data_IF_272235117391
#
_entry.id   IF_272235117391
#
_cell.length_a   1.000
_cell.length_b   1.000
_cell.length_c   1.000
_cell.angle_alpha   90.00
_cell.angle_beta   90.00
_cell.angle_gamma   90.00
#
_symmetry.space_group_name_H-M   'P 1'
#
loop_
_entity.id
_entity.type
_entity.pdbx_description
1 polymer ?
#
# COMPACT_ATOMS: atom_id res chain seq x y z
N UNK A 1 -10.62 -12.69 -15.19
CA UNK A 1 -10.41 -12.72 -16.56
C UNK A 1 -9.08 -12.65 -16.54
N UNK A 2 -9.21 -12.55 -17.76
CA UNK A 2 -8.02 -12.34 -18.63
C UNK A 2 -8.03 -11.87 -20.16
N UNK A 3 -7.59 -10.61 -20.95
CA UNK A 3 -7.95 -10.30 -22.36
C UNK A 3 -7.41 -11.83 -23.23
N UNK A 4 -8.32 -12.11 -24.22
CA UNK A 4 -8.34 -12.66 -25.05
C UNK A 4 -7.94 -12.29 -26.22
N UNK A 5 -8.20 -11.37 -26.83
CA UNK A 5 -7.83 -11.05 -28.25
C UNK A 5 -8.33 -9.22 -27.93
N UNK A 6 -7.19 -8.63 -29.02
CA UNK A 6 -7.44 -6.76 -29.57
C UNK A 6 -7.69 -7.06 -30.68
N UNK A 7 -8.57 -6.17 -31.19
CA UNK A 7 -8.60 -6.39 -32.72
C UNK A 7 -9.81 -4.98 -33.07
N UNK A 8 -10.01 -4.61 -34.75
CA UNK A 8 -11.10 -4.17 -34.99
C UNK A 8 -11.96 -5.17 -34.83
N UNK A 9 -13.69 -4.58 -34.73
CA UNK A 9 -14.45 -4.67 -34.39
C UNK A 9 -14.89 -6.26 -35.81
N UNK A 10 -14.57 -5.92 -37.26
CA UNK A 10 -14.70 -6.97 -37.75
C UNK A 10 -13.76 -8.45 -38.21
N UNK A 11 -12.63 -8.19 -37.25
CA UNK A 11 -11.42 -8.99 -37.24
C UNK A 11 -11.56 -10.20 -36.18
N UNK A 12 -12.71 -9.58 -35.06
CA UNK A 12 -13.15 -10.36 -33.75
C UNK A 12 -14.28 -10.98 -33.73
N UNK A 13 -14.43 -12.47 -33.84
CA UNK A 13 -15.14 -13.17 -33.29
C UNK A 13 -16.11 -12.84 -32.21
N UNK A 14 -17.13 -12.61 -32.36
CA UNK A 14 -18.04 -12.18 -30.79
C UNK A 14 -19.29 -13.24 -30.74
N UNK A 15 -19.63 -14.30 -31.79
CA UNK A 15 -20.47 -15.19 -31.57
C UNK A 15 -20.81 -15.92 -30.06
N UNK A 16 -19.57 -16.18 -29.94
CA UNK A 16 -19.58 -16.81 -28.18
C UNK A 16 -19.71 -16.06 -27.12
N UNK A 17 -19.87 -14.47 -27.45
CA UNK A 17 -19.77 -13.19 -26.02
C UNK A 17 -20.96 -13.57 -25.28
N UNK A 18 -21.07 -14.06 -24.15
CA UNK A 18 -21.99 -13.89 -22.95
C UNK A 18 -22.59 -11.94 -22.82
N UNK A 19 -21.79 -11.05 -23.13
CA UNK A 19 -22.22 -9.94 -22.88
C UNK A 19 -21.29 -9.20 -23.86
N UNK A 20 -22.09 -8.25 -24.41
CA UNK A 20 -21.28 -6.86 -25.50
C UNK A 20 -21.73 -5.95 -25.27
N UNK A 21 -21.01 -4.61 -24.84
CA UNK A 21 -20.64 -3.71 -24.40
C UNK A 21 -20.22 -2.24 -25.51
N UNK A 22 -21.51 -1.55 -25.96
CA UNK A 22 -20.65 -1.08 -26.98
C UNK A 22 -20.57 0.47 -26.14
N UNK A 23 -18.93 1.12 -26.09
CA UNK A 23 -18.15 1.84 -25.25
C UNK A 23 -18.51 3.56 -26.46
N UNK A 24 -19.33 3.64 -26.97
CA UNK A 24 -19.27 4.32 -27.76
C UNK A 24 -18.29 5.68 -28.10
N UNK A 25 -17.21 5.04 -28.33
CA UNK A 25 -16.17 5.50 -28.60
C UNK A 25 -15.24 6.26 -27.47
N UNK A 26 -15.76 6.04 -26.53
CA UNK A 26 -15.12 6.40 -24.59
C UNK A 26 -13.88 5.09 -24.70
N UNK A 27 -12.70 5.68 -24.00
CA UNK A 27 -11.91 4.93 -24.05
C UNK A 27 -11.77 4.09 -22.89
N UNK A 28 -11.53 2.96 -22.91
CA UNK A 28 -11.46 1.58 -21.91
C UNK A 28 -10.12 1.35 -21.75
N UNK A 29 -9.60 1.47 -20.25
CA UNK A 29 -8.53 1.38 -19.25
C UNK A 29 -8.53 0.80 -18.47
N UNK A 30 -7.88 0.34 -17.93
CA UNK A 30 -7.28 -0.65 -16.71
C UNK A 30 -8.18 -0.02 -15.71
N UNK A 31 -8.96 -0.66 -14.68
CA UNK A 31 -9.04 0.05 -13.28
C UNK A 31 -8.07 0.65 -12.66
N UNK A 32 -8.10 1.61 -11.87
CA UNK A 32 -6.84 2.11 -11.14
C UNK A 32 -6.91 1.27 -9.62
N UNK A 33 -5.48 1.50 -9.45
CA UNK A 33 -5.42 1.05 -8.10
C UNK A 33 -5.08 2.02 -7.28
N UNK A 34 -5.38 1.89 -5.97
CA UNK A 34 -4.73 2.79 -5.34
C UNK A 34 -3.90 2.03 -3.81
N UNK A 35 -2.47 2.50 -4.31
CA UNK A 35 -1.66 1.53 -3.89
C UNK A 35 -1.77 1.63 -2.00
N UNK A 36 -2.14 2.47 -1.54
CA UNK A 36 -1.94 3.18 -0.05
C UNK A 36 -3.56 3.52 0.39
N UNK A 37 -3.69 2.48 1.43
CA UNK A 37 -5.44 2.61 1.73
C UNK A 37 -5.22 1.60 3.20
N UNK A 38 -5.74 2.47 3.99
CA UNK A 38 -6.18 1.35 5.56
C UNK A 38 -7.35 0.87 5.68
N UNK A 39 -7.40 -0.26 4.67
CA UNK A 39 -9.15 -0.89 4.69
C UNK A 39 -9.06 -1.64 6.44
N UNK A 40 -10.22 -1.32 6.75
CA UNK A 40 -10.25 -2.52 7.90
C UNK A 40 -11.97 -3.36 8.11
N UNK A 41 -12.36 -4.49 8.45
CA UNK A 41 -13.01 -4.94 8.38
C UNK A 41 -13.86 -4.43 9.63
N UNK A 42 -15.04 -3.96 9.74
CA UNK A 42 -16.14 -3.29 10.65
C UNK A 42 -16.20 -1.68 10.31
N UNK A 43 -17.45 -1.32 10.70
CA UNK A 43 -18.25 0.12 10.85
C UNK A 43 -16.94 1.28 12.11
N UNK A 44 -16.04 0.68 12.71
CA UNK A 44 -15.66 1.11 13.48
C UNK A 44 -14.59 2.05 13.75
N UNK A 45 -14.09 1.96 12.55
CA UNK A 45 -12.86 2.93 12.35
C UNK A 45 -12.86 4.00 12.44
N UNK A 46 -12.61 5.13 12.93
CA UNK A 46 -12.76 6.39 12.92
C UNK A 46 -12.23 7.40 11.53
N UNK A 47 -11.31 6.59 11.11
CA UNK A 47 -11.33 7.53 9.53
C UNK A 47 -12.00 7.19 8.26
N UNK A 48 -12.41 5.24 8.40
CA UNK A 48 -13.13 4.58 7.32
C UNK A 48 -14.42 4.31 7.70
N UNK A 49 -14.77 5.16 8.76
CA UNK A 49 -16.43 4.68 9.48
C UNK A 49 -17.28 5.16 8.59
N UNK A 50 -17.20 5.24 7.18
CA UNK A 50 -18.48 4.98 6.22
C UNK A 50 -18.67 3.98 5.79
N UNK A 51 -20.11 2.90 5.65
CA UNK A 51 -20.23 1.99 5.44
C UNK A 51 -20.36 2.24 3.82
N UNK A 52 -19.66 1.62 3.22
CA UNK A 52 -19.73 1.32 1.35
C UNK A 52 -18.54 2.59 1.21
N UNK A 53 -17.33 2.82 2.03
CA UNK A 53 -15.96 4.02 0.97
C UNK A 53 -15.08 3.31 -0.06
N UNK A 54 -15.36 1.94 0.39
CA UNK A 54 -14.90 0.56 -0.63
C UNK A 54 -15.41 0.88 -1.76
N UNK A 55 -17.03 0.81 -1.62
CA UNK A 55 -17.85 0.48 -2.73
C UNK A 55 -17.55 2.21 -3.50
N UNK A 56 -17.71 3.20 -2.91
CA UNK A 56 -17.85 4.66 -3.40
C UNK A 56 -16.56 4.80 -4.39
N UNK A 57 -15.55 3.81 -4.45
CA UNK A 57 -14.00 4.80 -4.67
C UNK A 57 -14.37 3.90 -6.27
N UNK A 58 -15.08 2.70 -6.76
CA UNK A 58 -15.51 2.54 -7.37
C UNK A 58 -16.15 3.31 -8.62
N UNK A 59 -16.65 4.30 -8.20
CA UNK A 59 -16.90 5.76 -9.13
C UNK A 59 -15.90 6.60 -9.76
N UNK A 60 -15.09 6.30 -9.03
CA UNK A 60 -13.79 7.22 -9.36
C UNK A 60 -12.68 6.28 -10.16
N UNK A 61 -13.56 4.93 -10.54
CA UNK A 61 -12.26 4.18 -11.23
C UNK A 61 -11.64 2.99 -10.65
N UNK A 62 -11.57 3.34 -8.90
CA UNK A 62 -10.62 2.16 -8.57
C UNK A 62 -11.10 1.07 -8.43
N UNK A 63 -10.53 -0.26 -8.91
CA UNK A 63 -10.79 -1.57 -8.94
C UNK A 63 -10.27 -1.94 -8.14
N UNK A 64 -9.02 -1.48 -7.76
CA UNK A 64 -8.05 -2.72 -6.74
C UNK A 64 -7.38 -1.60 -5.79
N UNK A 65 -7.85 -1.82 -4.11
CA UNK A 65 -6.71 -1.14 -3.20
C UNK A 65 -5.59 -2.71 -2.39
N UNK A 66 -4.14 -1.75 -2.21
CA UNK A 66 -3.43 -2.48 -1.42
C UNK A 66 -3.41 -2.03 -0.36
N UNK A 67 -3.54 -2.46 0.54
CA UNK A 67 -3.48 -1.89 2.15
C UNK A 67 -2.10 -1.98 2.67
N UNK A 68 -1.94 -0.11 3.31
CA UNK A 68 -0.81 0.22 4.01
C UNK A 68 -0.49 -0.34 5.22
N UNK A 69 -1.79 -0.86 5.80
CA UNK A 69 -1.83 -1.62 7.16
C UNK A 69 -2.91 -1.10 7.93
N UNK A 70 -3.25 -1.82 9.32
CA UNK A 70 -4.87 -2.30 9.76
C UNK A 70 -4.92 -0.71 11.00
N UNK A 71 -3.90 0.05 11.04
CA UNK A 71 -3.12 0.72 11.45
C UNK A 71 -3.93 1.98 12.18
N UNK A 72 -5.14 2.27 11.82
CA UNK A 72 -6.24 2.94 12.22
C UNK A 72 -7.55 2.44 13.27
N UNK A 73 -7.93 1.13 13.40
CA UNK A 73 -8.46 0.23 13.87
C UNK A 73 -8.55 0.43 15.52
N UNK A 74 -9.40 0.67 16.00
CA UNK A 74 -9.21 0.83 17.37
C UNK A 74 -8.77 0.15 18.33
N UNK A 75 -7.87 0.11 19.38
CA UNK A 75 -7.59 -0.89 19.95
C UNK A 75 -6.76 -1.92 19.55
N UNK A 76 -6.18 -1.70 18.40
CA UNK A 76 -5.10 -2.50 17.55
C UNK A 76 -4.51 -3.29 18.17
N UNK A 77 -4.36 -4.78 18.11
CA UNK A 77 -3.47 -5.75 18.80
C UNK A 77 -1.97 -4.73 18.86
N UNK A 78 -1.30 -4.86 19.70
CA UNK A 78 0.48 -4.96 19.54
C UNK A 78 1.12 -6.05 19.66
N UNK A 79 0.66 -7.10 20.33
CA UNK A 79 1.29 -8.51 20.95
C UNK A 79 1.26 -9.10 19.45
N UNK A 80 2.16 -9.99 19.67
CA UNK A 80 2.21 -10.71 18.23
C UNK A 80 1.12 -11.74 17.95
N UNK A 81 0.32 -12.32 18.72
CA UNK A 81 -0.44 -13.16 18.61
C UNK A 81 -1.81 -12.45 17.78
N UNK A 82 -2.17 -11.22 18.72
CA UNK A 82 -3.21 -10.69 18.53
C UNK A 82 -2.93 -9.81 16.62
N UNK A 83 -1.78 -9.69 16.75
CA UNK A 83 -0.84 -8.37 14.85
C UNK A 83 -1.23 -9.67 14.29
N UNK A 84 -0.46 -10.70 14.62
CA UNK A 84 -1.04 -12.00 13.87
C UNK A 84 -2.29 -12.14 13.06
N UNK A 85 -2.96 -12.93 14.30
CA UNK A 85 -4.73 -12.82 14.02
C UNK A 85 -5.24 -11.45 13.52
N UNK A 86 -5.12 -10.65 13.35
CA UNK A 86 -5.85 -9.10 12.94
C UNK A 86 -5.26 -9.32 11.47
N UNK A 87 -4.17 -9.75 11.06
CA UNK A 87 -3.35 -9.40 9.58
C UNK A 87 -4.01 -10.51 9.02
N UNK A 88 -4.17 -11.89 9.16
CA UNK A 88 -4.44 -13.23 8.63
C UNK A 88 -5.80 -12.84 8.73
N UNK A 89 -6.63 -12.45 9.54
CA UNK A 89 -8.35 -11.97 9.49
C UNK A 89 -8.66 -11.54 8.54
N UNK A 90 -8.24 -10.33 8.18
CA UNK A 90 -8.12 -9.22 7.44
C UNK A 90 -7.81 -9.54 5.95
N UNK A 91 -6.58 -10.04 5.66
CA UNK A 91 -6.84 -10.74 4.47
C UNK A 91 -7.81 -11.79 4.03
N UNK A 92 -8.12 -12.64 4.63
CA UNK A 92 -9.05 -13.45 4.45
C UNK A 92 -10.37 -12.78 3.88
N UNK A 93 -10.69 -12.16 5.13
CA UNK A 93 -12.29 -11.56 4.36
C UNK A 93 -12.14 -10.69 3.49
N UNK A 94 -11.29 -10.44 3.04
CA UNK A 94 -11.46 -9.65 1.83
C UNK A 94 -10.54 -10.36 0.44
N UNK A 95 -10.56 -11.39 0.81
CA UNK A 95 -9.94 -12.81 -0.08
C UNK A 95 -11.60 -13.53 -0.70
N UNK A 96 -12.47 -13.32 0.38
CA UNK A 96 -13.55 -14.35 0.11
C UNK A 96 -15.00 -12.91 0.07
N UNK A 97 -14.27 -11.27 0.21
CA UNK A 97 -15.92 -10.44 -0.21
C UNK A 97 -15.01 -9.32 -0.79
N UNK A 98 -15.90 -9.08 -1.69
CA UNK A 98 -15.23 -7.70 -2.76
C UNK A 98 -16.39 -6.67 -2.82
N UNK A 99 -16.29 -5.46 -1.73
CA UNK A 99 -17.43 -4.43 -1.65
C UNK A 99 -17.29 -3.70 -2.88
N UNK A 100 -18.65 -4.02 -3.42
CA UNK A 100 -18.94 -3.00 -4.85
C UNK A 100 -18.12 -3.71 -6.32
N UNK A 101 -17.43 -4.88 -5.60
CA UNK A 101 -16.47 -5.76 -6.79
C UNK A 101 -15.47 -5.10 -6.68
N UNK A 102 -15.01 -4.08 -5.40
CA UNK A 102 -13.45 -3.85 -5.55
C UNK A 102 -12.74 -4.55 -5.26
N UNK A 103 -11.33 -5.23 -5.51
CA UNK A 103 -10.15 -6.60 -5.06
C UNK A 103 -9.71 -5.30 -4.03
N UNK A 104 -9.46 -5.94 -2.75
CA UNK A 104 -8.72 -5.13 -1.69
C UNK A 104 -7.69 -6.25 -1.38
N UNK A 105 -6.56 -6.18 -1.09
CA UNK A 105 -5.17 -6.57 -0.84
C UNK A 105 -4.91 -5.93 0.38
N UNK A 106 -5.88 -7.01 1.42
CA UNK A 106 -5.49 -6.63 2.88
C UNK A 106 -4.67 -7.30 3.69
N UNK A 107 -4.38 -7.05 5.12
CA UNK A 107 -3.99 -7.71 5.93
C UNK A 107 -2.73 -7.52 5.97
N UNK A 108 -2.05 -5.99 6.21
CA UNK A 108 -0.69 -5.52 6.55
C UNK A 108 -0.49 -5.13 7.80
N UNK A 109 0.23 -6.47 8.40
CA UNK A 109 0.27 -5.98 9.72
C UNK A 109 1.13 -5.12 10.09
N UNK A 110 1.04 -4.02 10.84
CA UNK A 110 2.44 -3.06 11.46
C UNK A 110 3.18 -4.10 12.69
N UNK A 111 4.47 -4.07 12.26
CA UNK A 111 5.64 -4.56 12.56
C UNK A 111 5.70 -3.87 14.39
N UNK A 112 6.04 -4.90 15.46
CA UNK A 112 6.43 -4.47 17.03
C UNK A 112 7.33 -5.17 17.20
N UNK A 113 8.01 -4.65 18.13
CA UNK A 113 9.76 -5.59 18.99
C UNK A 113 9.16 -6.88 19.36
N UNK A 114 9.69 -7.52 19.06
CA UNK A 114 9.53 -8.84 19.65
C UNK A 114 9.27 -10.16 18.61
N UNK A 115 8.76 -9.73 17.37
CA UNK A 115 8.80 -10.23 16.12
C UNK A 115 9.73 -11.29 15.53
N UNK A 116 10.09 -12.25 15.24
CA UNK A 116 10.83 -13.26 14.99
C UNK A 116 10.70 -13.64 13.70
N UNK A 117 11.80 -13.60 12.63
CA UNK A 117 11.51 -14.35 11.90
C UNK A 117 10.50 -15.79 11.12
N UNK A 118 10.49 -16.43 12.64
CA UNK A 118 8.65 -17.14 12.24
C UNK A 118 7.65 -16.76 12.64
N UNK A 119 7.51 -15.95 12.24
CA UNK A 119 6.50 -14.98 12.44
C UNK A 119 6.17 -14.56 10.92
N UNK A 120 7.06 -13.96 10.30
CA UNK A 120 6.81 -13.66 8.82
C UNK A 120 6.64 -15.21 8.02
N UNK A 121 7.10 -15.90 8.60
CA UNK A 121 7.08 -17.64 7.68
C UNK A 121 5.74 -17.47 7.80
N UNK A 122 5.10 -17.37 9.17
CA UNK A 122 3.67 -17.90 9.38
C UNK A 122 2.58 -16.82 9.03
N UNK A 123 3.19 -15.62 8.92
CA UNK A 123 2.10 -14.85 7.52
C UNK A 123 2.17 -15.19 6.60
N UNK A 124 2.85 -15.42 6.05
CA UNK A 124 3.54 -16.08 4.78
C UNK A 124 2.51 -17.26 4.18
N UNK A 125 2.75 -17.98 4.84
CA UNK A 125 2.04 -19.45 4.99
C UNK A 125 0.46 -19.61 4.80
N UNK A 126 -0.03 -17.85 5.83
CA UNK A 126 -1.41 -17.96 6.06
C UNK A 126 -1.71 -17.08 4.94
N UNK A 127 -0.98 -16.65 4.19
CA UNK A 127 -1.14 -16.06 2.77
C UNK A 127 -1.47 -14.63 2.66
N UNK A 128 -0.71 -14.12 4.11
CA UNK A 128 -0.01 -12.46 3.95
C UNK A 128 0.86 -12.10 2.76
N UNK A 129 0.65 -10.86 2.47
CA UNK A 129 1.71 -10.56 1.42
C UNK A 129 2.09 -9.54 1.36
N UNK A 130 1.59 -8.58 2.17
CA UNK A 130 2.27 -7.27 2.87
C UNK A 130 2.05 -6.92 3.82
N UNK A 131 3.35 -5.56 4.46
CA UNK A 131 3.69 -5.21 5.61
C UNK A 131 3.28 -4.18 5.47
N UNK A 132 2.35 -3.59 6.62
CA UNK A 132 2.28 -2.44 6.52
C UNK A 132 3.08 -1.30 7.38
N UNK A 133 2.68 0.42 7.09
CA UNK A 133 3.62 1.11 7.77
C UNK A 133 4.79 0.64 8.67
N UNK A 134 6.00 0.27 8.01
CA UNK A 134 7.13 0.48 9.14
C UNK A 134 7.09 1.39 9.61
N UNK A 135 7.52 1.41 11.10
CA UNK A 135 7.93 2.92 11.82
C UNK A 135 6.35 3.58 12.28
N UNK A 136 5.62 2.97 11.89
CA UNK A 136 3.80 3.34 12.90
C UNK A 136 3.94 2.31 14.38
N UNK A 137 4.56 1.30 14.10
CA UNK A 137 4.66 0.54 15.19
C UNK A 137 5.52 0.98 16.45
N UNK A 138 6.04 0.04 17.02
CA UNK A 138 7.18 -0.02 18.04
C UNK A 138 8.47 0.24 17.64
N UNK A 139 8.94 -0.60 16.33
CA UNK A 139 10.01 -0.54 15.86
C UNK A 139 9.93 0.59 14.84
N UNK A 140 10.97 1.29 15.16
CA UNK A 140 11.21 2.82 14.64
C UNK A 140 12.70 3.07 14.58
N UNK A 141 13.61 2.53 14.79
CA UNK A 141 15.12 2.03 14.64
C UNK A 141 15.34 1.16 13.02
N UNK A 142 16.00 2.00 12.00
CA UNK A 142 16.43 1.36 10.80
C UNK A 142 17.17 0.07 10.48
N UNK A 143 18.17 0.04 11.92
CA UNK A 143 18.58 -1.49 11.35
C UNK A 143 17.86 -2.62 12.35
N UNK A 144 16.92 -1.73 13.05
CA UNK A 144 15.71 -3.26 13.73
C UNK A 144 14.63 -3.50 12.40
N UNK A 145 14.05 -2.14 11.60
CA UNK A 145 13.44 -2.28 10.68
C UNK A 145 13.93 -3.28 9.33
N UNK A 146 15.28 -2.75 8.58
CA UNK A 146 16.03 -3.69 7.98
C UNK A 146 15.73 -5.12 8.15
N UNK A 147 16.08 -5.60 9.47
CA UNK A 147 16.36 -6.63 9.68
C UNK A 147 14.73 -7.82 9.69
N UNK A 148 13.57 -7.17 9.79
CA UNK A 148 12.18 -7.46 9.49
C UNK A 148 11.76 -7.29 8.30
N UNK A 149 12.57 -6.30 7.27
CA UNK A 149 11.63 -6.17 6.41
C UNK A 149 12.68 -7.26 5.91
N UNK A 150 13.71 -7.46 5.72
CA UNK A 150 14.18 -8.89 5.40
C UNK A 150 13.82 -9.92 5.03
N UNK A 151 13.34 -10.52 6.61
CA UNK A 151 12.22 -11.17 6.63
C UNK A 151 11.10 -11.60 5.48
N UNK A 152 10.72 -10.60 5.72
CA UNK A 152 9.54 -10.27 4.96
C UNK A 152 9.93 -10.83 4.14
N UNK A 153 10.53 -9.76 3.13
CA UNK A 153 11.28 -10.07 1.80
C UNK A 153 11.48 -11.53 1.37
N UNK A 154 12.24 -12.39 2.34
CA UNK A 154 12.62 -13.78 1.99
C UNK A 154 11.49 -14.25 2.22
N UNK A 155 10.48 -14.54 2.77
CA UNK A 155 8.91 -14.85 2.41
C UNK A 155 7.89 -14.61 1.61
N UNK A 156 8.21 -13.33 0.73
CA UNK A 156 7.67 -12.83 -0.20
C UNK A 156 6.40 -12.14 0.32
N UNK A 157 6.55 -11.56 1.34
CA UNK A 157 5.84 -10.06 1.69
C UNK A 157 6.60 -8.79 1.42
N UNK A 158 5.52 -7.94 0.56
CA UNK A 158 6.10 -6.58 0.67
C UNK A 158 6.09 -5.79 1.59
N UNK A 159 6.88 -4.44 1.68
CA UNK A 159 6.70 -3.42 2.78
C UNK A 159 6.39 -2.19 2.19
N UNK A 160 5.90 -1.37 2.89
CA UNK A 160 5.89 -0.03 2.73
C UNK A 160 6.38 0.26 3.82
N UNK A 161 7.48 1.84 3.97
CA UNK A 161 7.59 2.33 4.86
C UNK A 161 7.08 3.68 5.23
N UNK A 162 6.37 3.84 6.69
CA UNK A 162 5.90 5.34 6.98
C UNK A 162 7.27 6.69 6.40
N UNK A 163 7.03 7.19 5.56
CA UNK A 163 7.83 8.84 6.03
C UNK A 163 7.02 10.16 6.56
N UNK A 164 8.21 10.63 7.21
CA UNK A 164 8.20 11.99 8.20
C UNK A 164 7.39 11.78 9.16
N UNK A 165 7.00 12.79 9.86
CA UNK A 165 6.28 12.91 10.67
C UNK A 165 5.70 12.08 11.38
N UNK A 166 5.02 12.16 12.23
CA UNK A 166 4.04 10.99 13.60
C UNK A 166 2.85 11.51 12.66
N UNK A 167 1.68 10.40 12.56
CA UNK A 167 0.78 10.18 12.34
C UNK A 167 -0.23 9.52 13.13
N UNK A 168 -0.30 8.80 13.59
CA UNK A 168 -0.89 8.10 15.08
C UNK A 168 -0.68 8.04 16.30
N UNK A 169 -1.15 8.20 17.20
CA UNK A 169 -0.79 8.26 18.52
C UNK A 169 0.20 6.85 18.93
N UNK A 170 1.69 7.67 19.32
CA UNK A 170 2.80 6.79 20.09
C UNK A 170 3.61 6.62 18.72
N UNK A 171 3.27 6.76 17.51
CA UNK A 171 3.98 6.80 15.89
C UNK A 171 5.53 8.43 16.27
N UNK A 172 6.57 8.25 15.68
CA UNK A 172 7.56 9.28 16.01
C UNK A 172 7.93 9.42 14.05
N UNK A 173 9.04 10.62 14.29
CA UNK A 173 9.19 10.91 13.08
C UNK A 173 10.55 9.71 12.63
N UNK A 174 10.11 9.26 11.34
CA UNK A 174 10.66 8.42 10.64
C UNK A 174 11.42 9.18 9.44
N UNK A 175 12.73 9.66 9.30
CA UNK A 175 13.27 10.54 9.08
C UNK A 175 14.15 10.07 7.69
N UNK A 176 14.84 10.37 6.71
CA UNK A 176 15.50 9.76 5.31
C UNK A 176 16.51 9.04 5.90
N UNK A 177 16.99 8.37 7.08
CA UNK A 177 18.33 7.94 7.43
C UNK A 177 17.44 6.52 7.80
N UNK A 178 16.59 6.47 8.37
CA UNK A 178 15.80 5.48 8.82
C UNK A 178 15.03 4.91 7.67
N UNK A 179 14.42 5.34 6.77
CA UNK A 179 13.53 5.52 5.26
C UNK A 179 15.29 4.34 4.46
N UNK A 180 16.16 5.06 3.89
CA UNK A 180 17.24 4.07 3.53
C UNK A 180 17.90 3.33 4.73
N UNK A 181 17.92 3.44 5.73
CA UNK A 181 18.52 2.12 6.17
C UNK A 181 17.70 0.82 6.36
N UNK A 182 15.99 1.02 6.70
CA UNK A 182 15.50 0.06 6.48
C UNK A 182 14.43 -0.43 5.13
N UNK A 183 15.29 -0.42 4.04
CA UNK A 183 15.27 -0.23 2.92
C UNK A 183 13.96 -1.45 2.78
N UNK A 184 12.69 -0.52 2.87
CA UNK A 184 11.51 -1.29 2.58
C UNK A 184 11.42 -1.01 0.79
N UNK A 185 9.86 -2.14 0.37
CA UNK A 185 10.08 -2.14 -0.67
C UNK A 185 9.22 -0.67 -1.45
N UNK A 186 8.33 0.03 -1.08
CA UNK A 186 8.18 0.92 -1.26
C UNK A 186 8.02 1.88 -0.02
N UNK A 187 8.37 3.35 -0.37
CA UNK A 187 8.39 4.42 0.36
C UNK A 187 7.36 5.43 0.42
N UNK A 188 6.15 5.25 1.34
CA UNK A 188 5.06 5.69 1.24
C UNK A 188 4.53 7.02 1.51
N UNK A 189 3.88 7.71 0.56
CA UNK A 189 3.50 8.68 1.01
C UNK A 189 5.03 9.88 0.56
N UNK A 190 5.72 10.29 0.36
CA UNK A 190 6.85 10.38 0.46
C UNK A 190 6.50 12.17 0.47
N UNK A 191 5.37 12.62 -0.08
CA UNK A 191 5.17 13.77 0.03
C UNK A 191 4.30 14.25 0.97
N UNK A 192 3.26 13.22 1.62
CA UNK A 192 2.43 13.26 2.99
C UNK A 192 2.28 14.32 3.58
N UNK A 193 1.55 15.09 2.94
CA UNK A 193 0.72 16.62 3.63
C UNK A 193 1.80 16.96 4.73
N UNK A 194 1.35 17.21 6.15
CA UNK A 194 1.52 18.13 7.08
C UNK A 194 2.57 16.97 7.83
N UNK A 195 2.53 15.81 7.33
CA UNK A 195 3.98 14.82 8.08
C UNK A 195 5.48 14.67 7.09
N UNK A 196 5.69 15.68 5.29
CA UNK A 196 6.21 15.46 4.91
C UNK A 196 7.89 15.70 5.26
N UNK A 197 8.64 15.11 5.05
CA UNK A 197 10.40 15.45 4.88
C UNK A 197 10.05 16.59 4.28
N UNK A 198 11.35 17.89 4.42
CA UNK A 198 11.86 18.68 3.80
C UNK A 198 12.26 18.37 2.49
N UNK A 199 12.20 19.29 1.81
CA UNK A 199 12.17 18.86 0.06
C UNK A 199 14.01 18.30 -0.30
N UNK A 200 14.64 18.92 0.43
CA UNK A 200 15.56 18.60 -0.02
C UNK A 200 15.92 16.50 0.78
N UNK A 201 15.35 16.62 1.90
CA UNK A 201 15.28 14.91 2.07
C UNK A 201 14.39 14.33 1.32
N UNK A 202 14.04 14.84 0.58
CA UNK A 202 12.79 13.81 -0.29
C UNK A 202 13.18 13.58 -1.61
N UNK A 203 14.23 14.87 -1.96
CA UNK A 203 14.88 14.45 -3.19
C UNK A 203 16.23 13.25 -3.00
N UNK A 204 16.64 14.08 -1.27
CA UNK A 204 18.03 12.51 -1.21
C UNK A 204 17.45 11.44 -1.54
N UNK A 205 16.16 11.22 -1.18
CA UNK A 205 15.53 9.72 -1.07
C UNK A 205 15.48 9.40 -1.96
N UNK A 206 14.93 9.87 -3.26
CA UNK A 206 14.48 9.53 -4.70
C UNK A 206 16.59 9.37 -4.95
N UNK A 207 17.21 10.10 -4.99
CA UNK A 207 18.31 9.99 -5.52
C UNK A 207 18.91 8.65 -5.00
N UNK A 208 19.02 8.41 -3.53
CA UNK A 208 20.05 7.35 -2.96
C UNK A 208 18.84 5.84 -3.01
N UNK A 209 17.58 5.69 -2.63
CA UNK A 209 16.73 4.85 -2.94
C UNK A 209 16.49 4.06 -4.21
N UNK A 210 16.84 3.12 -4.32
CA UNK A 210 16.54 2.16 -5.30
C UNK A 210 14.71 1.36 -5.14
N UNK A 211 14.18 1.89 -4.00
CA UNK A 211 12.75 1.45 -3.80
C UNK A 211 11.65 2.05 -4.58
N UNK A 212 10.53 1.50 -4.41
CA UNK A 212 9.32 2.41 -5.55
C UNK A 212 8.97 3.23 -4.52
N UNK A 213 8.62 4.54 -5.07
CA UNK A 213 8.59 6.20 -4.46
C UNK A 213 6.87 6.41 -4.69
N UNK A 214 6.09 6.24 -3.80
CA UNK A 214 4.68 6.42 -3.53
C UNK A 214 4.42 8.20 -3.45
N UNK A 215 3.65 8.67 -4.30
CA UNK A 215 3.55 10.09 -4.44
C UNK A 215 1.67 10.05 -4.27
N UNK A 216 1.24 10.83 -3.32
CA UNK A 216 -0.35 10.78 -2.84
C UNK A 216 -0.57 11.94 -3.39
N UNK A 217 -1.86 11.85 -3.82
CA UNK A 217 -2.49 13.16 -4.50
C UNK A 217 -2.69 14.54 -2.88
N UNK A 218 -3.10 13.57 -2.25
CA UNK A 218 -3.53 14.92 -0.79
C UNK A 218 -2.40 15.32 -0.33
N UNK A 219 -1.22 14.97 -0.49
CA UNK A 219 0.14 15.27 -0.48
C UNK A 219 1.05 16.89 0.23
N UNK A 220 1.70 17.52 -0.13
CA UNK A 220 2.18 18.56 -0.33
C UNK A 220 2.33 18.61 -1.40
N UNK A 221 1.89 19.92 -2.00
CA UNK A 221 1.85 20.24 -3.59
C UNK A 221 3.63 20.23 -4.03
N UNK A 222 4.30 21.30 -3.56
CA UNK A 222 5.99 21.33 -3.74
C UNK A 222 6.43 20.34 -3.72
N UNK A 223 6.28 19.23 -2.11
CA UNK A 223 7.27 17.80 -2.26
C UNK A 223 6.58 16.88 -3.29
N UNK A 224 5.37 16.92 -3.95
CA UNK A 224 5.25 15.94 -4.87
C UNK A 224 6.15 16.57 -6.52
N UNK A 225 6.21 17.59 -6.53
CA UNK A 225 6.31 18.14 -7.55
C UNK A 225 8.22 18.09 -7.34
N UNK A 226 8.89 18.36 -6.55
CA UNK A 226 10.14 17.84 -6.40
C UNK A 226 10.23 16.27 -6.15
N UNK A 227 9.53 15.79 -5.66
CA UNK A 227 9.84 14.26 -5.69
C UNK A 227 9.40 13.50 -7.47
N UNK A 228 8.60 13.96 -7.71
CA UNK A 228 8.10 13.48 -9.15
C UNK A 228 9.24 14.08 -9.97
N UNK A 229 9.69 15.28 -9.80
CA UNK A 229 11.23 15.42 -10.82
C UNK A 229 12.29 14.74 -10.12
N UNK A 230 12.68 14.81 -9.23
CA UNK A 230 13.66 14.25 -9.05
C UNK A 230 13.78 12.39 -9.77
N UNK A 231 12.67 11.63 -8.73
CA UNK A 231 12.96 10.61 -10.12
C UNK A 231 12.55 10.57 -11.51
N UNK A 232 11.75 11.17 -12.33
CA UNK A 232 12.46 11.50 -13.94
C UNK A 232 13.88 11.63 -13.61
N UNK A 233 14.27 12.56 -13.54
CA UNK A 233 15.58 12.97 -13.69
C UNK A 233 16.56 12.00 -13.70
N UNK A 234 16.24 11.10 -12.85
CA UNK A 234 16.94 9.80 -12.38
C UNK A 234 16.86 8.79 -13.38
N UNK A 235 16.17 9.01 -14.74
CA UNK A 235 15.82 8.07 -15.37
C UNK A 235 14.98 6.72 -14.68
N UNK A 236 14.63 6.57 -14.10
CA UNK A 236 13.47 5.63 -12.90
C UNK A 236 12.25 5.91 -13.43
N UNK A 237 11.20 5.73 -14.07
CA UNK A 237 9.81 5.09 -14.75
C UNK A 237 9.04 4.62 -13.76
N UNK A 238 10.02 3.65 -13.23
CA UNK A 238 8.72 2.40 -12.82
C UNK A 238 8.93 2.77 -11.31
N UNK A 239 9.64 3.62 -10.77
CA UNK A 239 9.91 3.97 -9.47
C UNK A 239 8.78 4.67 -9.07
N UNK A 240 8.01 5.64 -9.70
CA UNK A 240 6.54 6.54 -8.91
C UNK A 240 5.59 5.58 -9.34
#
# INVERSE_FOLDING_TARGET
GRIAAVGSAEDLDTAGARVTIDAKGVAVAPGLIDSHVHPVFGDWTPRQGQLGWIDSTMHGGVTTMISAGEVHLPGRPKDIVGLKALAITAQRAFDNFRPGGVKVLAGAPIIEKGMTEQDFADLAKAGVKLLGEVGLGSVKAGAEAKTMVAWARKYGIQSTIHTGGPSIPGSGLIDKDVVLEADADVIGHINGGHTALSEAHVCELCERSSRAIEIVHNGNERVSIAAAKAAIELRCPHRV
#
